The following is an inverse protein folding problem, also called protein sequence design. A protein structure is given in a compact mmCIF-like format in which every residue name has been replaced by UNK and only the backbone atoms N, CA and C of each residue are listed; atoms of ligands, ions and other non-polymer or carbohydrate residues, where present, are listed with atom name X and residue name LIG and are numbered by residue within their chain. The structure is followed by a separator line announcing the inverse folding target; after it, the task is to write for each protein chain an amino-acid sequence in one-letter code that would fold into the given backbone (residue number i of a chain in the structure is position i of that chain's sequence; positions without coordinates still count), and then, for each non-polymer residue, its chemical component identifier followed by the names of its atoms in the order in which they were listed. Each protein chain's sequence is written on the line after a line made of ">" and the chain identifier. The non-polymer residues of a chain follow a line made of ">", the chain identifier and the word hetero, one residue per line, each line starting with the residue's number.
data_IF_448233886464
#
_entry.id   IF_448233886464
#
_cell.length_a   1.000
_cell.length_b   1.000
_cell.length_c   1.000
_cell.angle_alpha   90.00
_cell.angle_beta   90.00
_cell.angle_gamma   90.00
#
_symmetry.space_group_name_H-M   'P 1'
#
loop_
_entity.id
_entity.type
_entity.pdbx_description
1 polymer ?
#
# COMPACT_ATOMS: atom_id res chain seq x y z
N UNK A 1 -5.83 13.86 2.66
CA UNK A 1 -4.87 12.78 2.93
C UNK A 1 -4.98 12.16 4.41
N UNK A 2 -4.41 10.75 4.56
CA UNK A 2 -4.52 10.10 5.63
C UNK A 2 -3.14 9.93 5.65
N UNK A 3 -2.07 9.91 7.15
CA UNK A 3 -0.97 9.05 7.62
C UNK A 3 -1.11 8.31 8.23
N UNK A 4 -0.74 6.98 7.61
CA UNK A 4 -1.20 6.16 9.19
C UNK A 4 0.22 5.84 9.86
N UNK A 5 0.20 5.16 10.53
CA UNK A 5 1.42 4.40 11.26
C UNK A 5 1.60 3.08 12.20
N UNK A 6 0.30 2.67 12.03
CA UNK A 6 -0.27 1.08 11.80
C UNK A 6 0.03 0.39 10.70
N UNK A 7 1.28 0.16 10.32
CA UNK A 7 1.67 -0.21 8.82
C UNK A 7 1.44 -1.76 9.04
N UNK A 8 1.24 -2.82 9.89
CA UNK A 8 1.46 -4.10 9.92
C UNK A 8 0.62 -4.30 9.38
N UNK A 9 -0.71 -4.40 8.31
CA UNK A 9 -1.37 -5.35 7.43
C UNK A 9 -1.12 -4.89 5.97
N UNK A 10 -0.46 -3.60 6.28
CA UNK A 10 0.70 -3.55 4.86
C UNK A 10 1.91 -3.93 4.30
N UNK A 11 2.82 -4.42 5.55
CA UNK A 11 4.15 -5.15 5.47
C UNK A 11 4.52 -6.43 5.40
N UNK A 12 5.56 -6.70 4.44
CA UNK A 12 5.85 -8.48 4.40
C UNK A 12 6.98 -8.46 4.16
N UNK A 13 8.21 -9.21 4.68
CA UNK A 13 9.55 -9.42 4.35
C UNK A 13 9.63 -9.78 3.39
N UNK A 14 10.84 -9.80 2.94
CA UNK A 14 11.59 -10.19 1.45
C UNK A 14 11.48 -11.65 1.24
N UNK A 15 11.92 -12.13 2.37
CA UNK A 15 11.77 -13.73 2.79
C UNK A 15 10.72 -14.52 2.36
N UNK A 16 9.73 -14.11 3.15
CA UNK A 16 8.65 -14.37 3.18
C UNK A 16 8.06 -15.13 1.57
N UNK A 17 7.29 -16.31 1.61
CA UNK A 17 6.94 -16.70 0.35
C UNK A 17 5.45 -16.05 -0.61
N UNK A 18 5.90 -15.89 -1.49
CA UNK A 18 4.28 -14.51 -2.79
C UNK A 18 3.01 -15.41 -2.01
N UNK A 19 2.76 -16.60 -1.49
CA UNK A 19 1.76 -16.68 -0.95
C UNK A 19 0.90 -16.45 0.20
N UNK A 20 2.03 -16.00 0.76
CA UNK A 20 1.92 -14.80 2.13
C UNK A 20 1.23 -13.10 2.15
N UNK A 21 1.98 -13.13 0.50
CA UNK A 21 1.94 -11.77 0.36
C UNK A 21 0.21 -11.38 -0.23
N UNK A 22 0.55 -12.82 -0.73
CA UNK A 22 -1.40 -12.64 -1.39
C UNK A 22 -2.36 -12.69 -0.32
N UNK A 23 -2.24 -13.55 0.43
CA UNK A 23 -2.79 -13.64 1.92
C UNK A 23 -3.34 -12.41 2.34
N UNK A 24 -1.92 -11.29 2.17
CA UNK A 24 -1.49 -9.83 3.26
C UNK A 24 -2.72 -8.87 2.34
N UNK A 25 -2.43 -9.36 0.64
CA UNK A 25 -3.42 -8.54 0.31
C UNK A 25 -4.87 -8.34 0.22
N UNK A 26 -5.17 -9.73 0.24
CA UNK A 26 -6.59 -10.09 0.43
C UNK A 26 -7.11 -9.51 1.50
N UNK A 27 -6.36 -9.57 2.85
CA UNK A 27 -6.82 -9.13 3.92
C UNK A 27 -7.12 -7.81 4.41
N UNK A 28 -6.00 -6.92 3.67
CA UNK A 28 -5.83 -5.54 3.85
C UNK A 28 -6.65 -4.66 2.82
N UNK A 29 -7.05 -5.29 1.45
CA UNK A 29 -7.93 -4.76 1.06
C UNK A 29 -7.77 -3.32 0.48
N UNK A 30 -6.59 -3.04 0.59
CA UNK A 30 -6.26 -2.00 -0.12
C UNK A 30 -5.27 -2.74 -2.02
N UNK A 31 -5.27 -3.97 -2.05
CA UNK A 31 -4.53 -4.17 -2.95
C UNK A 31 -2.64 -4.15 -3.29
N UNK A 32 -2.35 -3.95 -2.11
CA UNK A 32 -1.21 -3.95 -2.53
C UNK A 32 -0.38 -4.27 -1.28
N UNK A 33 0.56 -4.56 -1.11
CA UNK A 33 1.70 -5.14 -0.03
C UNK A 33 2.99 -4.30 -0.33
N UNK A 34 3.43 -3.85 0.77
CA UNK A 34 5.29 -3.18 0.73
C UNK A 34 6.36 -4.01 1.05
N UNK A 35 7.12 -4.32 0.72
CA UNK A 35 8.01 -5.33 0.82
C UNK A 35 8.75 -4.72 1.70
N UNK A 36 9.57 -4.77 2.67
CA UNK A 36 10.76 -4.62 3.25
C UNK A 36 12.06 -5.61 4.14
N UNK A 37 13.27 -5.36 4.31
CA UNK A 37 13.78 -6.53 4.39
C UNK A 37 14.04 -5.99 6.50
N UNK A 38 14.88 -7.36 7.02
CA UNK A 38 14.70 -7.59 8.16
C UNK A 38 15.16 -6.15 8.74
N UNK A 39 15.61 -5.05 8.35
CA UNK A 39 15.64 -3.81 9.24
C UNK A 39 15.05 -2.96 8.78
N UNK A 40 13.76 -3.28 8.15
CA UNK A 40 12.72 -2.23 8.17
C UNK A 40 13.26 -1.35 6.62
N UNK A 41 14.43 -1.40 6.07
CA UNK A 41 14.10 -0.87 4.85
C UNK A 41 13.31 -1.38 3.48
N UNK A 42 12.73 -0.10 2.99
CA UNK A 42 11.60 -0.62 1.81
C UNK A 42 11.83 -0.63 0.70
N UNK A 43 11.84 -2.44 0.27
CA UNK A 43 12.37 -2.89 -0.97
C UNK A 43 11.50 -2.60 -1.72
N UNK A 44 10.78 -2.66 -1.66
CA UNK A 44 9.91 -2.51 -3.01
C UNK A 44 7.92 -2.61 -2.51
N UNK A 45 7.07 -2.66 -3.63
CA UNK A 45 6.22 -3.00 -3.22
C UNK A 45 5.08 -3.82 -4.52
N UNK A 46 4.34 -4.66 -4.06
CA UNK A 46 3.73 -5.73 -4.84
C UNK A 46 2.04 -5.14 -4.88
N UNK A 47 1.48 -5.15 -5.99
CA UNK A 47 0.02 -4.98 -6.28
C UNK A 47 -0.61 -6.08 -7.08
N UNK A 48 -1.95 -6.08 -7.03
CA UNK A 48 -3.15 -6.88 -7.43
C UNK A 48 -2.23 -7.15 -9.03
N UNK A 49 -2.20 -5.75 -9.67
CA UNK A 49 -1.98 -5.71 -11.08
C UNK A 49 -0.41 -6.68 -11.21
N UNK A 50 0.54 -6.12 -10.70
CA UNK A 50 1.73 -7.06 -10.48
C UNK A 50 1.49 -8.79 -10.53
N UNK A 51 1.00 -9.06 -9.51
CA UNK A 51 0.58 -10.29 -9.32
C UNK A 51 0.61 -11.15 -10.88
N UNK A 52 -1.03 -10.53 -11.24
CA UNK A 52 -1.74 -10.82 -11.93
C UNK A 52 -0.54 -11.16 -13.66
N UNK A 53 0.31 -10.27 -13.54
CA UNK A 53 1.51 -10.05 -14.79
C UNK A 53 2.48 -10.82 -14.61
N UNK A 54 2.76 -11.14 -13.71
CA UNK A 54 4.11 -12.20 -13.17
C UNK A 54 3.03 -13.53 -13.36
N UNK A 55 1.82 -13.69 -13.00
CA UNK A 55 1.22 -15.39 -13.35
C UNK A 55 1.09 -15.47 -14.65
N UNK A 56 0.70 -14.40 -15.48
CA UNK A 56 0.55 -14.53 -16.99
C UNK A 56 1.83 -14.80 -17.88
N UNK A 57 3.11 -13.82 -17.39
CA UNK A 57 3.96 -13.94 -17.59
C UNK A 57 5.08 -15.27 -17.25
N UNK A 58 4.70 -16.13 -16.27
CA UNK A 58 5.61 -16.72 -15.92
C UNK A 58 5.53 -18.23 -16.53
N UNK A 59 5.71 -19.43 -17.00
CA UNK A 59 5.59 -20.79 -17.33
C UNK A 59 5.30 -21.34 -16.02
N UNK A 60 5.60 -21.68 -15.27
CA UNK A 60 5.51 -22.66 -13.96
C UNK A 60 5.66 -21.29 -12.70
N UNK A 61 4.74 -20.44 -12.38
CA UNK A 61 4.47 -19.62 -10.98
C UNK A 61 4.58 -20.43 -10.08
N UNK A 62 5.63 -20.40 -9.25
CA UNK A 62 5.95 -20.74 -8.26
C UNK A 62 5.47 -19.73 -6.92
N UNK A 63 4.21 -20.14 -5.86
CA UNK A 63 3.66 -19.11 -4.85
C UNK A 63 4.66 -19.31 -3.63
N UNK A 64 5.44 -20.34 -3.44
CA UNK A 64 6.93 -20.38 -2.49
C UNK A 64 7.92 -19.73 -2.39
N UNK A 65 7.86 -19.16 -3.66
CA UNK A 65 9.13 -18.57 -3.82
C UNK A 65 9.41 -17.09 -2.91
N UNK A 66 10.35 -16.66 -2.48
CA UNK A 66 10.45 -14.95 -1.97
C UNK A 66 9.88 -14.17 -2.85
N UNK A 67 8.78 -13.23 -2.03
CA UNK A 67 8.20 -12.02 -2.45
C UNK A 67 8.84 -11.22 -3.20
N UNK A 68 10.07 -10.97 -2.48
CA UNK A 68 11.87 -10.04 -3.50
C UNK A 68 11.76 -10.32 -4.71
N UNK A 69 11.39 -11.65 -5.23
CA UNK A 69 11.73 -11.93 -6.23
C UNK A 69 10.59 -10.87 -7.51
N UNK A 70 9.56 -10.45 -7.31
CA UNK A 70 8.71 -10.33 -7.85
C UNK A 70 8.22 -8.69 -7.37
N UNK A 71 8.77 -8.30 -6.80
CA UNK A 71 8.15 -6.91 -6.15
C UNK A 71 8.29 -5.92 -6.65
N UNK A 72 7.57 -4.60 -7.07
CA UNK A 72 8.10 -3.56 -8.10
C UNK A 72 9.33 -2.80 -7.04
N UNK A 73 10.14 -2.24 -7.89
CA UNK A 73 11.34 -1.87 -6.99
C UNK A 73 11.45 -0.18 -7.36
N UNK A 74 10.47 -0.15 -8.44
CA UNK A 74 10.55 1.15 -9.25
C UNK A 74 8.86 2.15 -8.48
N UNK A 75 9.64 2.37 -7.08
CA UNK A 75 7.95 3.17 -6.68
C UNK A 75 8.11 4.22 -6.60
N UNK A 76 6.51 5.06 -5.86
CA UNK A 76 6.70 6.50 -5.29
C UNK A 76 6.31 6.26 -3.83
N UNK A 77 7.48 6.86 -3.36
CA UNK A 77 7.51 6.72 -1.52
C UNK A 77 7.98 8.46 -1.46
N UNK A 78 8.17 8.88 -0.22
CA UNK A 78 8.31 10.09 0.11
C UNK A 78 9.20 9.67 1.48
N UNK A 79 9.06 10.45 2.18
CA UNK A 79 10.00 11.01 3.55
C UNK A 79 8.66 11.33 4.46
N UNK A 80 8.68 10.76 5.79
CA UNK A 80 7.83 11.32 6.77
C UNK A 80 8.45 12.64 7.42
N UNK A 81 9.52 12.86 7.22
CA UNK A 81 9.83 14.20 7.36
C UNK A 81 8.82 15.52 6.58
N UNK A 82 8.84 15.20 5.20
CA UNK A 82 8.55 15.74 4.20
C UNK A 82 7.48 16.43 4.69
N UNK A 83 7.00 17.62 3.77
CA UNK A 83 5.66 18.54 4.07
C UNK A 83 4.40 17.56 3.90
N UNK A 84 3.50 17.88 4.48
CA UNK A 84 1.84 17.57 4.25
C UNK A 84 2.06 17.35 2.73
N UNK A 85 1.76 19.21 2.33
CA UNK A 85 2.08 19.23 0.98
C UNK A 85 2.44 18.36 -0.12
N UNK A 86 4.11 18.53 0.14
CA UNK A 86 4.97 17.95 -0.46
C UNK A 86 4.32 16.42 -0.66
N UNK A 87 3.97 15.35 0.37
CA UNK A 87 3.29 14.08 0.53
C UNK A 87 2.56 13.98 -0.48
N UNK A 88 0.92 15.12 -0.41
CA UNK A 88 -0.28 14.69 -0.97
C UNK A 88 0.45 15.05 -2.16
N UNK A 89 1.46 15.90 -3.24
CA UNK A 89 0.89 16.11 -4.52
C UNK A 89 1.73 14.76 -4.94
N UNK A 90 1.80 14.02 -4.47
CA UNK A 90 3.03 12.71 -5.49
C UNK A 90 1.04 11.87 -4.61
N UNK A 91 0.00 11.90 -4.35
CA UNK A 91 -1.02 11.09 -4.47
C UNK A 91 -1.80 11.54 -5.48
N UNK A 92 -2.53 10.89 -6.15
CA UNK A 92 -3.72 11.17 -7.09
C UNK A 92 -4.71 10.02 -7.28
N UNK A 93 -5.28 9.76 -8.52
CA UNK A 93 -6.20 8.84 -8.61
C UNK A 93 -5.61 7.64 -8.69
N UNK A 94 -4.57 7.69 -9.47
CA UNK A 94 -3.59 6.40 -10.00
C UNK A 94 -2.93 5.76 -9.17
N UNK A 95 -2.40 6.47 -8.50
CA UNK A 95 -0.88 6.26 -6.97
C UNK A 95 -2.14 6.82 -5.46
N UNK A 96 -2.51 6.07 -5.27
CA UNK A 96 -3.51 6.32 -4.11
C UNK A 96 -2.51 6.04 -2.68
N UNK A 97 -1.54 5.20 -2.49
CA UNK A 97 -1.11 5.00 -1.42
C UNK A 97 0.19 4.85 -1.82
N UNK A 98 1.17 5.29 -0.69
CA UNK A 98 2.48 5.19 -0.78
C UNK A 98 3.05 5.27 0.34
N UNK A 99 4.02 4.92 0.26
CA UNK A 99 4.47 4.33 1.50
C UNK A 99 5.49 5.48 1.80
N UNK A 100 5.81 5.59 3.74
CA UNK A 100 6.75 6.95 4.09
C UNK A 100 7.81 6.07 4.56
N UNK A 101 9.03 6.82 4.20
CA UNK A 101 10.31 6.49 5.17
C UNK A 101 10.77 7.12 5.96
N UNK A 102 11.65 6.51 7.19
CA UNK A 102 12.63 7.54 7.48
C UNK A 102 13.75 7.76 7.29
N UNK A 103 15.14 8.66 7.66
CA UNK A 103 16.17 9.38 7.21
C UNK A 103 17.14 8.14 6.59
N UNK A 104 17.01 6.82 6.76
CA UNK A 104 17.41 5.59 6.78
C UNK A 104 16.75 4.56 6.10
N UNK A 105 15.72 4.86 5.53
CA UNK A 105 15.07 4.35 4.51
C UNK A 105 14.19 3.46 4.60
N UNK A 106 13.96 3.24 6.21
CA UNK A 106 12.78 2.08 6.75
C UNK A 106 11.85 3.01 6.64
N UNK A 107 10.52 1.90 6.26
CA UNK A 107 9.09 2.01 6.17
C UNK A 107 8.75 2.27 7.72
N UNK A 108 8.25 3.88 7.74
CA UNK A 108 7.63 3.67 8.93
C UNK A 108 6.05 4.36 9.02
N UNK A 109 5.41 4.51 8.22
CA UNK A 109 4.29 4.77 7.78
C UNK A 109 3.85 4.81 6.26
N UNK A 110 2.74 5.38 6.13
CA UNK A 110 1.79 5.31 4.58
C UNK A 110 1.12 6.63 4.64
N UNK A 111 1.00 6.90 3.25
CA UNK A 111 -0.01 7.98 3.16
C UNK A 111 -0.69 7.54 2.12
N UNK A 112 -2.47 8.00 2.16
CA UNK A 112 -3.13 7.77 1.17
C UNK A 112 -4.25 8.59 0.76
N UNK A 113 -4.86 8.56 -0.19
CA UNK A 113 -5.66 9.88 -0.08
C UNK A 113 -7.02 9.03 0.81
N UNK A 114 -7.70 10.09 1.41
CA UNK A 114 -8.75 9.75 2.30
C UNK A 114 -10.24 8.32 1.56
N UNK A 115 -10.59 8.03 1.84
CA UNK A 115 -11.40 7.19 1.21
C UNK A 115 -12.74 7.60 0.87
N UNK A 116 -12.57 7.31 -0.92
CA UNK A 116 -13.75 7.98 -1.55
C UNK A 116 -15.14 7.47 -1.90
N UNK A 117 -15.02 6.03 -1.09
CA UNK A 117 -16.01 5.17 -0.93
C UNK A 117 -16.67 5.58 0.15
N UNK A 118 -16.24 6.08 1.04
CA UNK A 118 -17.29 6.81 1.88
C UNK A 118 -18.31 8.51 1.51
N UNK A 119 -17.78 8.81 0.74
CA UNK A 119 -18.30 10.09 0.18
C UNK A 119 -19.36 9.32 -0.81
N UNK A 120 -19.36 7.98 -1.08
CA UNK A 120 -20.21 7.63 -2.50
C UNK A 120 -20.84 7.31 -1.35
N UNK A 121 -20.82 6.31 -0.18
CA UNK A 121 -22.03 5.91 0.71
C UNK A 121 -22.85 6.81 0.87
N UNK A 122 -22.53 8.04 1.23
CA UNK A 122 -23.05 9.05 1.91
C UNK A 122 -23.63 10.06 0.83
N UNK A 123 -23.48 9.69 -0.37
CA UNK A 123 -24.22 10.60 -0.93
C UNK A 123 -25.90 10.12 -1.18
N UNK A 124 -25.82 9.30 -0.87
CA UNK A 124 -27.46 8.53 -0.32
C UNK A 124 -27.33 9.13 0.58
N UNK A 125 -27.08 10.18 0.81
CA UNK A 125 -27.45 10.15 2.08
C UNK A 125 -27.41 11.72 2.03
N UNK A 126 -27.19 11.48 1.39
CA UNK A 126 -26.80 12.51 1.26
C UNK A 126 -26.45 13.47 1.76
N UNK A 127 -26.20 13.53 1.48
CA UNK A 127 -26.03 13.59 1.84
C UNK A 127 -25.21 13.67 2.37
N UNK A 128 -24.83 13.72 2.71
CA UNK A 128 -24.60 13.82 2.98
C UNK A 128 -23.25 14.67 3.99
N UNK A 129 -23.51 14.35 4.10
CA UNK A 129 -22.79 14.06 4.40
C UNK A 129 -22.01 13.82 5.17
N UNK A 130 -21.94 13.82 5.21
CA UNK A 130 -21.92 13.46 5.17
C UNK A 130 -20.96 13.29 5.56
N UNK A 131 -21.09 13.12 5.81
CA UNK A 131 -20.01 12.29 5.80
C UNK A 131 -19.42 11.95 6.83
N UNK A 132 -18.96 11.26 6.89
CA UNK A 132 -18.49 10.83 6.97
C UNK A 132 -17.81 10.37 8.02
N UNK A 133 -17.97 10.06 8.13
CA UNK A 133 -17.11 9.34 8.28
C UNK A 133 -16.57 8.34 8.70
N UNK A 134 -16.27 8.08 9.09
CA UNK A 134 -15.62 7.95 9.18
C UNK A 134 -14.95 7.14 9.49
N UNK A 135 -15.02 6.72 9.98
CA UNK A 135 -13.79 6.58 9.44
C UNK A 135 -13.62 5.79 10.36
N UNK A 136 -13.54 5.40 10.23
CA UNK A 136 -12.79 4.89 9.98
C UNK A 136 -12.60 4.66 9.62
N UNK A 137 -12.67 4.62 9.87
CA UNK A 137 -12.28 4.26 9.47
C UNK A 137 -11.65 4.29 9.36
N UNK A 138 -11.91 3.69 9.26
CA UNK A 138 -11.36 3.85 8.89
C UNK A 138 -11.49 3.33 8.92
#
# INVERSE_FOLDING_TARGET
>A
MIIDRKITPYIILDTEPIRNALQKINANEEGLIICVNSSGLLLGVLTDGDFRRWIIESSQPDLEKPVEEIVNQNIISAKVVDSPRSIAAKLDQQVQFIPLTDNEGRCVAIARLRNSQILIDHHKIGNDSQYMITETCW
#
